data_IF_315093014433
#
_entry.id   IF_315093014433
#
_cell.length_a   1.000
_cell.length_b   1.000
_cell.length_c   1.000
_cell.angle_alpha   90.00
_cell.angle_beta   90.00
_cell.angle_gamma   90.00
#
_symmetry.space_group_name_H-M   'P 1'
#
loop_
_entity.id
_entity.type
_entity.pdbx_description
1 polymer ?
#
# COMPACT_ATOMS: atom_id res chain seq x y z
N UNK A 1 -2.25 -8.69 -0.69
CA UNK A 1 -3.87 -8.44 -0.51
C UNK A 1 -4.03 -9.09 0.62
N UNK A 2 -5.03 -8.81 1.59
CA UNK A 2 -5.27 -9.16 2.97
C UNK A 2 -7.04 -9.70 2.20
N UNK A 3 -7.57 -9.93 1.24
CA UNK A 3 -8.83 -10.39 1.24
C UNK A 3 -9.71 -9.16 1.15
N UNK A 4 -10.77 -9.12 0.85
CA UNK A 4 -12.21 -8.34 0.74
C UNK A 4 -12.62 -8.28 2.35
N UNK A 5 -13.41 -7.45 2.64
CA UNK A 5 -13.87 -7.23 4.17
C UNK A 5 -15.71 -7.91 4.13
N UNK A 6 -15.67 -8.51 4.83
CA UNK A 6 -17.41 -8.93 4.66
C UNK A 6 -17.70 -8.88 6.13
N UNK A 7 -19.39 -8.20 5.81
CA UNK A 7 -19.95 -7.53 6.75
C UNK A 7 -20.30 -8.70 7.94
N UNK A 8 -20.64 -10.19 7.55
CA UNK A 8 -20.76 -11.21 8.24
C UNK A 8 -19.51 -11.88 9.38
N UNK A 9 -18.44 -11.43 8.98
CA UNK A 9 -17.03 -11.71 9.77
C UNK A 9 -17.02 -10.55 10.42
N UNK A 10 -16.56 -10.50 12.29
CA UNK A 10 -16.00 -9.71 12.53
C UNK A 10 -14.67 -9.35 12.76
N UNK A 11 -13.90 -7.91 12.91
CA UNK A 11 -12.63 -7.52 12.93
C UNK A 11 -11.88 -8.87 13.08
N UNK A 12 -12.07 -9.86 14.62
CA UNK A 12 -11.13 -10.27 15.07
C UNK A 12 -11.27 -11.73 14.24
N UNK A 13 -12.16 -12.13 13.64
CA UNK A 13 -12.17 -13.06 12.85
C UNK A 13 -11.50 -13.29 11.44
N UNK A 14 -11.38 -11.97 10.65
CA UNK A 14 -11.05 -11.60 10.12
C UNK A 14 -9.75 -11.47 10.01
N UNK A 15 -8.96 -10.63 11.06
CA UNK A 15 -7.38 -10.66 11.73
C UNK A 15 -7.29 -12.66 11.52
N UNK A 16 -7.75 -13.08 12.28
CA UNK A 16 -7.09 -14.74 12.14
C UNK A 16 -7.14 -15.40 10.99
N UNK A 17 -8.19 -15.12 10.12
CA UNK A 17 -8.10 -15.57 8.95
C UNK A 17 -6.96 -15.35 8.15
N UNK A 18 -6.65 -14.10 7.85
CA UNK A 18 -5.21 -13.21 7.19
C UNK A 18 -4.54 -13.80 7.79
N UNK A 19 -4.10 -13.89 9.20
CA UNK A 19 -2.81 -13.87 10.19
C UNK A 19 -2.82 -15.51 9.85
N UNK A 20 -3.65 -16.26 9.96
CA UNK A 20 -3.61 -18.09 10.31
C UNK A 20 -3.22 -18.39 7.97
N UNK A 21 -3.86 -17.85 7.65
CA UNK A 21 -3.29 -17.65 5.78
C UNK A 21 -1.92 -17.65 5.83
N UNK A 22 -1.37 -16.15 6.29
CA UNK A 22 -0.02 -15.96 5.67
C UNK A 22 0.68 -16.78 7.10
N UNK A 23 0.50 -17.48 7.91
CA UNK A 23 1.30 -17.98 8.40
C UNK A 23 1.51 -19.69 8.54
N UNK A 24 0.60 -20.35 7.60
CA UNK A 24 0.67 -21.39 6.99
C UNK A 24 1.35 -21.20 5.48
N UNK A 25 1.74 -19.97 4.90
CA UNK A 25 2.87 -19.93 4.31
C UNK A 25 4.35 -20.30 4.62
N UNK A 26 4.45 -19.44 5.46
CA UNK A 26 5.62 -19.13 6.34
C UNK A 26 6.62 -20.15 6.40
N UNK A 27 6.35 -21.74 6.34
CA UNK A 27 7.19 -22.71 6.57
C UNK A 27 7.70 -22.79 5.12
N UNK A 28 6.78 -23.03 4.17
CA UNK A 28 7.04 -22.92 2.64
C UNK A 28 8.13 -21.80 2.37
N UNK A 29 7.75 -21.04 2.71
CA UNK A 29 8.73 -19.50 2.41
C UNK A 29 9.92 -19.37 2.55
N UNK A 30 10.04 -19.82 4.10
CA UNK A 30 11.46 -20.40 4.64
C UNK A 30 12.10 -21.13 4.25
N UNK A 31 11.44 -22.39 3.90
CA UNK A 31 12.50 -23.67 3.08
C UNK A 31 12.59 -23.02 1.96
N UNK A 32 12.53 -22.09 1.33
CA UNK A 32 12.84 -21.76 -0.17
C UNK A 32 13.60 -20.30 -0.24
N UNK A 33 13.72 -20.05 0.81
CA UNK A 33 14.28 -18.72 0.87
C UNK A 33 13.38 -17.48 0.55
N UNK A 34 12.29 -17.50 0.57
CA UNK A 34 11.38 -16.78 0.27
C UNK A 34 10.62 -15.62 0.84
N UNK A 35 10.43 -14.35 0.96
CA UNK A 35 10.29 -13.17 1.50
C UNK A 35 8.24 -13.15 1.28
N UNK A 36 7.54 -13.42 2.10
CA UNK A 36 6.24 -13.13 1.65
C UNK A 36 6.18 -11.83 1.87
N UNK A 37 5.73 -10.73 0.81
CA UNK A 37 5.07 -9.05 1.18
C UNK A 37 3.68 -9.12 0.89
N UNK A 38 3.11 -8.26 1.76
CA UNK A 38 2.11 -7.86 2.35
C UNK A 38 1.89 -6.21 1.84
N UNK A 39 1.36 -5.71 1.17
CA UNK A 39 0.89 -4.41 0.62
C UNK A 39 -0.16 -3.78 1.43
N UNK A 40 0.66 -2.67 1.38
CA UNK A 40 -1.11 -1.53 2.04
C UNK A 40 -1.95 -0.99 0.78
N UNK A 41 -2.96 -2.15 0.22
CA UNK A 41 -3.21 -1.87 -0.83
C UNK A 41 -4.77 -1.23 -0.48
N UNK A 42 -5.53 -0.77 -1.76
CA UNK A 42 -6.39 -0.36 -1.99
C UNK A 42 -7.42 -0.95 -2.11
N UNK A 43 -8.61 -0.94 -2.38
CA UNK A 43 -10.00 -1.90 -2.78
C UNK A 43 -9.47 -1.83 -4.15
N UNK A 44 -10.22 -3.02 -4.87
CA UNK A 44 -9.75 -3.34 -6.27
C UNK A 44 -11.75 -3.04 -7.08
N UNK A 45 -11.04 -2.57 -8.18
CA UNK A 45 -12.11 -1.98 -9.25
C UNK A 45 -13.35 -3.19 -9.44
N UNK A 46 -13.58 -4.19 -9.17
CA UNK A 46 -14.44 -5.21 -9.24
C UNK A 46 -14.71 -5.48 -7.77
N UNK A 47 -14.08 -5.27 -6.55
CA UNK A 47 -14.61 -5.76 -5.07
C UNK A 47 -15.35 -4.79 -4.70
N UNK A 48 -16.63 -5.44 -3.81
CA UNK A 48 -17.78 -4.93 -3.43
C UNK A 48 -17.73 -4.14 -2.44
N UNK A 49 -16.55 -4.84 -1.43
CA UNK A 49 -16.48 -4.25 -0.57
C UNK A 49 -14.91 -3.87 -0.44
N UNK A 50 -14.39 -2.69 0.50
CA UNK A 50 -13.31 -2.93 0.80
C UNK A 50 -11.90 -3.83 1.02
N UNK A 51 -11.07 -3.84 0.71
CA UNK A 51 -9.94 -4.38 1.32
C UNK A 51 -9.92 -4.82 2.89
N UNK A 52 -9.50 -6.39 3.53
CA UNK A 52 -9.76 -5.94 5.11
C UNK A 52 -8.78 -5.26 5.36
N UNK A 53 -7.29 -5.21 4.97
CA UNK A 53 -6.67 -4.60 5.90
C UNK A 53 -6.39 -3.14 4.89
N UNK A 54 -7.23 -2.41 4.59
CA UNK A 54 -6.65 -0.89 3.83
C UNK A 54 -7.05 -0.01 4.64
N UNK A 55 -7.27 0.26 5.59
CA UNK A 55 -7.38 1.22 6.94
C UNK A 55 -5.61 0.29 7.43
N UNK A 56 -5.21 1.85 8.04
CA UNK A 56 -3.54 2.04 8.59
C UNK A 56 -3.64 1.13 9.98
N UNK A 57 -4.62 1.61 10.81
CA UNK A 57 -4.77 0.97 11.95
C UNK A 57 -4.80 -0.80 12.00
N UNK A 58 -5.96 -1.33 11.17
CA UNK A 58 -5.93 -2.32 10.68
C UNK A 58 -4.56 -3.33 10.02
N UNK A 59 -3.71 -2.49 8.89
CA UNK A 59 -2.90 -3.03 8.27
C UNK A 59 -1.55 -3.22 9.41
N UNK A 60 -1.48 -1.96 10.30
CA UNK A 60 -0.26 -2.14 11.24
C UNK A 60 -0.43 -3.20 12.21
N UNK A 61 -1.98 -3.65 12.75
CA UNK A 61 -2.08 -4.51 13.74
C UNK A 61 -1.57 -5.93 13.10
N UNK A 62 -2.33 -6.15 11.78
CA UNK A 62 -1.84 -7.68 10.99
C UNK A 62 -0.53 -7.71 10.78
N UNK A 63 0.11 -6.57 10.16
CA UNK A 63 1.70 -6.92 10.10
C UNK A 63 2.16 -6.95 11.83
N UNK A 64 1.80 -6.40 12.97
CA UNK A 64 2.79 -6.79 13.97
C UNK A 64 1.79 -8.10 14.71
N UNK A 65 1.14 -8.85 14.20
CA UNK A 65 0.89 -10.07 14.48
C UNK A 65 1.75 -11.09 13.86
N UNK A 66 2.66 -11.17 13.11
CA UNK A 66 3.12 -11.73 12.21
C UNK A 66 4.75 -11.75 12.62
N UNK A 67 5.11 -12.28 13.48
CA UNK A 67 6.61 -12.00 13.62
C UNK A 67 7.66 -13.05 13.07
N UNK A 68 7.30 -14.07 11.90
CA UNK A 68 8.48 -14.59 11.14
C UNK A 68 9.40 -13.34 10.15
N UNK A 69 10.52 -13.23 10.45
CA UNK A 69 11.46 -12.85 9.41
C UNK A 69 11.12 -13.26 7.83
N UNK A 70 10.54 -14.18 7.01
CA UNK A 70 10.09 -14.46 6.24
C UNK A 70 8.46 -14.02 5.81
N UNK A 71 8.06 -12.93 6.54
CA UNK A 71 7.24 -11.85 6.41
C UNK A 71 7.77 -10.18 6.39
N UNK A 72 6.87 -9.60 5.08
CA UNK A 72 7.48 -8.39 5.09
C UNK A 72 6.34 -7.18 4.64
N UNK A 73 7.02 -6.30 4.11
CA UNK A 73 5.74 -4.82 3.77
C UNK A 73 6.38 -4.51 2.71
N UNK A 74 5.20 -4.57 1.67
CA UNK A 74 5.77 -3.57 0.22
C UNK A 74 4.92 -2.32 0.50
N UNK A 75 5.78 -1.17 0.49
CA UNK A 75 4.66 -0.26 0.76
C UNK A 75 4.38 0.62 -0.39
N UNK A 76 3.32 1.22 -0.63
CA UNK A 76 2.30 1.94 -1.45
C UNK A 76 1.94 3.17 -0.95
N UNK A 77 2.68 4.40 -0.89
CA UNK A 77 2.46 5.81 -1.09
C UNK A 77 0.54 5.93 -1.03
N UNK A 78 0.22 5.89 -2.51
CA UNK A 78 -0.71 6.52 -2.94
C UNK A 78 -2.18 5.55 -2.35
N UNK A 79 -1.88 4.42 -2.22
CA UNK A 79 -2.82 3.81 -1.39
C UNK A 79 -3.04 3.89 -0.17
N UNK A 80 -2.64 4.72 0.88
CA UNK A 80 -2.75 5.16 1.91
C UNK A 80 -3.86 6.27 1.51
N UNK A 81 -3.56 7.35 0.59
CA UNK A 81 -3.91 8.48 -0.17
C UNK A 81 -5.66 7.63 -0.36
N UNK A 82 -5.74 7.14 -1.44
CA UNK A 82 -6.86 6.20 -1.73
C UNK A 82 -7.59 6.44 -0.48
N UNK A 83 -7.09 5.91 0.65
CA UNK A 83 -7.76 5.27 1.87
C UNK A 83 -8.19 6.40 2.69
N UNK A 84 -7.84 7.76 2.48
CA UNK A 84 -8.04 9.36 3.34
C UNK A 84 -7.28 9.41 3.82
N UNK A 85 -5.89 8.49 4.20
CA UNK A 85 -4.58 8.11 5.15
C UNK A 85 -3.60 9.42 5.10
N UNK A 86 -2.46 9.10 5.98
CA UNK A 86 -1.22 10.31 5.60
C UNK A 86 -0.32 9.19 5.18
N UNK A 87 0.11 8.97 4.35
CA UNK A 87 1.48 7.94 3.56
C UNK A 87 2.48 7.76 4.78
N UNK A 88 2.87 9.08 5.01
CA UNK A 88 4.30 8.97 6.19
C UNK A 88 4.08 8.07 7.46
N UNK A 89 2.88 8.92 7.72
CA UNK A 89 2.46 8.03 9.44
C UNK A 89 2.39 6.71 9.47
N UNK A 90 1.96 5.85 8.18
CA UNK A 90 1.73 4.87 7.65
C UNK A 90 3.52 3.75 7.70
N UNK A 91 4.20 4.74 6.88
CA UNK A 91 5.54 4.31 6.67
C UNK A 91 6.28 4.68 7.69
N UNK A 92 5.93 5.41 9.09
CA UNK A 92 7.01 5.95 9.95
C UNK A 92 6.61 3.99 11.02
N UNK A 93 5.29 3.54 10.79
CA UNK A 93 4.89 2.73 11.49
C UNK A 93 5.28 1.38 11.38
N UNK A 94 5.61 1.28 10.08
CA UNK A 94 6.32 0.27 9.35
C UNK A 94 7.04 -0.06 8.92
N UNK A 95 7.93 0.99 8.69
CA UNK A 95 9.76 1.21 7.80
C UNK A 95 10.46 0.20 8.02
N UNK A 96 10.56 -0.79 9.19
CA UNK A 96 10.97 -1.58 9.59
C UNK A 96 11.44 -2.61 9.16
N UNK A 97 9.86 -2.83 8.26
CA UNK A 97 9.48 -4.31 7.77
C UNK A 97 9.01 -4.58 6.17
N UNK A 98 9.70 -2.87 5.66
CA UNK A 98 9.71 -2.69 4.12
C UNK A 98 10.58 -2.94 3.56
N UNK A 99 10.72 -3.61 2.73
CA UNK A 99 11.43 -4.45 1.92
C UNK A 99 11.58 -4.08 0.41
N UNK A 100 10.20 -3.82 -0.09
CA UNK A 100 9.96 -3.22 -1.60
C UNK A 100 9.17 -2.35 -1.40
N UNK A 101 8.84 -1.47 -2.52
CA UNK A 101 8.13 -0.37 -2.89
C UNK A 101 7.37 -0.15 -3.82
N UNK A 102 6.22 0.39 -4.19
CA UNK A 102 5.59 0.39 -5.20
C UNK A 102 5.74 2.17 -5.35
N UNK A 103 6.34 2.33 -5.93
CA UNK A 103 6.15 4.17 -6.58
C UNK A 103 5.01 4.30 -7.60
N UNK A 104 3.80 5.27 -6.80
CA UNK A 104 2.91 5.36 -7.46
C UNK A 104 2.58 6.49 -7.01
N UNK A 105 1.94 7.87 -8.06
CA UNK A 105 1.74 8.79 -7.70
C UNK A 105 0.43 9.25 -8.21
N UNK A 106 -0.40 10.00 -7.29
CA UNK A 106 -1.52 10.84 -7.63
C UNK A 106 -1.94 12.00 -7.65
N UNK A 107 -2.73 12.50 -8.08
CA UNK A 107 -3.42 13.54 -7.91
C UNK A 107 -5.05 13.71 -8.36
N UNK A 108 -5.41 15.08 -7.54
CA UNK A 108 -6.42 15.10 -7.27
C UNK A 108 -7.23 16.14 -8.45
N UNK A 109 -7.88 15.62 -9.68
CA UNK A 109 -8.56 16.27 -10.71
C UNK A 109 -9.52 17.62 -10.31
N UNK A 110 -9.98 17.31 -9.42
CA UNK A 110 -11.06 18.43 -8.07
C UNK A 110 -11.16 17.55 -6.65
N UNK A 111 -12.19 18.23 -6.09
CA UNK A 111 -12.08 17.78 -4.45
C UNK A 111 -11.10 17.77 -3.61
N UNK A 112 -11.17 17.65 -2.59
CA UNK A 112 -9.91 16.96 -1.85
C UNK A 112 -9.74 15.97 -1.27
N UNK A 113 -8.89 15.70 -0.41
CA UNK A 113 -8.45 14.57 0.48
C UNK A 113 -9.52 14.24 1.61
N UNK A 114 -10.13 15.68 1.96
CA UNK A 114 -11.20 15.08 2.47
C UNK A 114 -12.24 14.52 2.27
N UNK A 115 -12.95 14.98 0.88
CA UNK A 115 -13.87 14.12 -0.26
C UNK A 115 -13.00 12.81 -0.28
N UNK A 116 -11.82 12.05 -0.34
CA UNK A 116 -11.37 10.88 -0.43
C UNK A 116 -11.62 9.95 0.95
N UNK A 117 -11.40 10.64 1.73
CA UNK A 117 -11.89 10.43 3.17
C UNK A 117 -13.66 10.07 3.45
N UNK A 118 -14.48 11.12 2.67
CA UNK A 118 -15.78 10.63 2.93
C UNK A 118 -16.20 9.70 1.50
N UNK A 119 -15.23 9.37 0.60
CA UNK A 119 -15.60 8.07 -0.34
C UNK A 119 -15.37 7.20 -0.18
N UNK A 120 -14.73 7.00 0.68
CA UNK A 120 -13.85 5.23 1.08
C UNK A 120 -14.83 4.30 1.64
N UNK A 121 -16.02 4.37 2.17
CA UNK A 121 -16.73 3.37 2.03
C UNK A 121 -17.69 2.61 0.84
N UNK A 122 -18.10 4.16 0.08
CA UNK A 122 -19.67 3.82 -0.55
C UNK A 122 -18.80 3.71 -1.72
N UNK A 123 -17.85 3.97 -2.46
CA UNK A 123 -17.43 3.61 -4.35
C UNK A 123 -16.51 2.47 -4.46
N UNK A 124 -17.31 1.24 -5.36
CA UNK A 124 -16.40 0.21 -5.87
C UNK A 124 -14.93 1.09 -6.56
N UNK A 125 -13.53 0.54 -6.77
CA UNK A 125 -12.65 1.25 -6.93
C UNK A 125 -12.14 2.49 -6.47
N UNK A 126 -11.52 2.99 -7.09
CA UNK A 126 -10.76 4.35 -7.39
C UNK A 126 -12.24 5.70 -7.73
N UNK A 127 -12.02 6.59 -6.79
CA UNK A 127 -12.86 7.65 -7.12
C UNK A 127 -12.65 8.12 -8.03
N UNK A 128 -13.57 8.85 -9.21
CA UNK A 128 -13.23 9.53 -10.43
C UNK A 128 -12.34 10.26 -10.39
N UNK A 129 -12.29 11.24 -9.51
CA UNK A 129 -11.26 12.72 -9.67
C UNK A 129 -9.99 12.26 -8.70
N UNK A 130 -9.61 11.38 -8.66
CA UNK A 130 -8.26 10.72 -7.92
C UNK A 130 -7.56 10.15 -8.91
N UNK A 131 -6.80 10.60 -9.99
CA UNK A 131 -5.85 9.88 -10.99
C UNK A 131 -4.44 9.71 -10.62
N UNK A 132 -4.11 8.52 -11.25
CA UNK A 132 -3.12 8.51 -12.09
C UNK A 132 -2.26 9.73 -12.34
N UNK A 133 -0.80 9.92 -11.88
CA UNK A 133 0.13 10.67 -12.38
C UNK A 133 1.33 10.55 -12.40
N UNK A 134 2.60 11.26 -12.76
CA UNK A 134 3.99 11.50 -13.34
C UNK A 134 4.35 11.21 -11.28
N UNK A 135 5.01 9.91 -11.11
CA UNK A 135 5.61 10.29 -10.20
C UNK A 135 6.63 11.13 -9.53
N UNK A 136 6.19 11.96 -8.63
CA UNK A 136 7.34 13.06 -7.86
C UNK A 136 6.48 14.02 -8.26
N UNK A 137 5.34 14.10 -8.74
CA UNK A 137 4.52 15.10 -9.58
C UNK A 137 3.22 15.56 -8.99
N UNK A 138 2.81 14.36 -7.62
CA UNK A 138 1.44 14.02 -7.76
C UNK A 138 1.59 14.79 -5.99
N UNK A 139 0.43 13.86 -5.11
CA UNK A 139 0.65 14.05 -3.94
C UNK A 139 1.26 13.91 -2.78
N UNK A 140 2.39 12.65 -2.94
CA UNK A 140 3.17 12.11 -2.34
C UNK A 140 4.63 12.84 -1.90
N UNK A 141 5.12 13.04 -0.72
CA UNK A 141 6.60 13.40 -0.13
C UNK A 141 7.32 12.65 -0.66
N UNK A 142 8.08 12.38 -1.85
CA UNK A 142 9.18 11.48 -2.26
C UNK A 142 10.22 11.94 -1.56
N UNK A 143 10.43 12.97 -1.01
CA UNK A 143 11.86 13.22 -0.46
C UNK A 143 11.48 12.73 0.84
N UNK A 144 10.77 12.92 1.67
CA UNK A 144 10.65 12.63 3.28
C UNK A 144 10.17 11.29 3.08
N UNK A 145 9.49 10.48 2.31
CA UNK A 145 9.59 8.89 2.08
C UNK A 145 10.76 8.42 1.60
N UNK A 146 11.54 8.13 1.13
CA UNK A 146 12.55 8.37 0.07
C UNK A 146 14.00 8.05 1.65
N UNK A 147 14.24 9.43 2.74
CA UNK A 147 14.58 10.05 3.71
C UNK A 147 14.29 9.15 4.54
N UNK A 148 13.52 8.70 4.91
CA UNK A 148 12.91 8.04 5.96
C UNK A 148 13.00 6.14 5.62
N UNK A 149 12.74 5.85 4.30
CA UNK A 149 13.15 4.75 4.04
C UNK A 149 14.68 4.33 4.18
N UNK A 150 15.44 5.26 3.94
CA UNK A 150 17.12 5.40 3.88
C UNK A 150 17.44 5.82 5.44
N UNK A 151 17.09 5.79 6.01
CA UNK A 151 17.68 6.29 7.75
C UNK A 151 17.30 4.72 8.01
N UNK A 152 16.41 4.05 7.57
CA UNK A 152 16.33 2.74 8.03
C UNK A 152 16.80 1.71 7.07
N UNK A 153 17.69 1.98 6.27
CA UNK A 153 18.82 1.31 5.30
C UNK A 153 18.26 0.43 4.51
N UNK A 154 16.82 1.08 4.26
CA UNK A 154 15.98 0.21 2.78
C UNK A 154 17.55 0.58 1.79
N UNK A 155 17.10 -1.32 1.35
CA UNK A 155 17.97 -1.58 -0.38
C UNK A 155 17.39 -2.35 -1.30
N UNK A 156 15.96 -2.42 -1.11
CA UNK A 156 15.44 -2.78 -1.83
C UNK A 156 14.99 -2.76 -2.57
N UNK A 157 14.16 -3.48 -3.56
CA UNK A 157 13.18 -2.75 -5.04
C UNK A 157 12.38 -1.99 -5.00
N UNK A 158 12.43 -0.62 -5.60
CA UNK A 158 10.93 0.13 -6.00
C UNK A 158 10.79 0.10 -7.11
N UNK A 159 9.25 -0.24 -7.33
CA UNK A 159 8.74 -1.16 -8.99
C UNK A 159 7.85 0.38 -8.96
N UNK A 160 7.95 0.59 -10.44
CA UNK A 160 6.76 1.62 -10.91
C UNK A 160 5.51 0.66 -11.40
N UNK A 161 4.50 1.30 -10.17
CA UNK A 161 3.15 0.42 -9.96
C UNK A 161 2.33 2.15 -10.32
N UNK A 162 2.17 2.28 -11.67
CA UNK A 162 1.56 3.41 -12.32
C UNK A 162 0.38 3.26 -13.46
N UNK A 163 -0.46 3.92 -13.45
CA UNK A 163 -1.45 4.29 -14.53
C UNK A 163 -1.77 5.62 -15.34
N UNK A 164 -0.05 6.11 -15.93
CA UNK A 164 -0.32 7.09 -16.16
C UNK A 164 -0.48 6.57 -17.93
N UNK A 165 -0.84 7.98 -18.22
CA UNK A 165 -0.99 8.12 -20.13
C UNK A 165 0.57 8.28 -21.32
N UNK A 166 0.63 6.90 -21.13
CA UNK A 166 1.44 7.05 -22.74
C UNK A 166 3.30 6.38 -21.37
N UNK A 167 4.20 6.00 -22.75
CA UNK A 167 5.04 5.76 -22.70
C UNK A 167 6.12 7.16 -22.07
N UNK A 168 5.65 8.13 -22.24
CA UNK A 168 5.96 9.11 -22.26
C UNK A 168 6.10 9.80 -20.40
N UNK A 169 5.10 9.70 -19.74
CA UNK A 169 4.97 9.94 -18.65
C UNK A 169 5.71 8.92 -17.63
N UNK A 170 5.75 7.43 -18.34
CA UNK A 170 6.48 6.42 -17.68
C UNK A 170 7.89 6.88 -17.32
N UNK A 171 8.63 7.42 -18.52
CA UNK A 171 9.98 7.42 -18.66
C UNK A 171 10.38 9.14 -17.86
N UNK A 172 9.05 10.01 -17.30
CA UNK A 172 9.63 10.78 -16.62
C UNK A 172 9.84 10.44 -15.36
N UNK A 173 8.71 9.29 -14.88
CA UNK A 173 8.54 8.56 -13.84
C UNK A 173 10.01 7.80 -13.34
N UNK A 174 10.15 6.91 -14.54
CA UNK A 174 11.49 6.68 -13.90
C UNK A 174 12.58 7.43 -14.32
N UNK A 175 12.86 8.25 -15.00
CA UNK A 175 13.65 9.17 -14.51
C UNK A 175 14.14 9.70 -13.40
N UNK A 176 12.67 10.22 -12.47
CA UNK A 176 12.67 10.73 -10.94
C UNK A 176 13.11 9.89 -10.14
N UNK A 177 12.60 8.74 -10.36
CA UNK A 177 13.10 7.40 -9.39
C UNK A 177 14.75 7.62 -9.34
N UNK A 178 15.66 7.69 -10.46
CA UNK A 178 16.65 7.74 -10.68
C UNK A 178 17.15 8.84 -10.45
N UNK A 179 17.08 9.87 -10.22
CA UNK A 179 17.64 11.13 -9.33
C UNK A 179 18.24 11.11 -7.83
#
# INVERSE_FOLDING_TARGET
LSGQRRKEITYEEGMKYVVDSINACIPTAEKYGITLILENHYKDDFWTEPEFAQMMDVFVDLVNRIESKSFAVNFDPSNAIAAGEEPLELLEKVKHRVVTMHASDRYLANGTVEDLRKAEGGTPGYVSFFKHGVIGKGLNDYDAIFSTLKAVGFDGWISIEDGVDGMDQMYESAKFLQE
#
